data_IF_401049357232
#
_entry.id   IF_401049357232
#
_cell.length_a   1.000
_cell.length_b   1.000
_cell.length_c   1.000
_cell.angle_alpha   90.00
_cell.angle_beta   90.00
_cell.angle_gamma   90.00
#
_symmetry.space_group_name_H-M   'P 1'
#
loop_
_entity.id
_entity.type
_entity.pdbx_description
1 polymer ?
#
# COMPACT_ATOMS: atom_id res chain seq x y z
N UNK A 1 -9.33 -7.39 -14.30
CA UNK A 1 -8.09 -7.09 -14.27
C UNK A 1 -8.09 -7.49 -12.35
N UNK A 2 -7.30 -8.56 -12.16
CA UNK A 2 -7.06 -9.04 -10.84
C UNK A 2 -5.44 -8.13 -10.71
N UNK A 3 -6.18 -7.22 -9.62
CA UNK A 3 -4.64 -6.62 -9.57
C UNK A 3 -4.28 -7.07 -8.41
N UNK A 4 -2.42 -6.90 -8.28
CA UNK A 4 -2.08 -7.65 -7.39
C UNK A 4 -1.68 -6.81 -6.30
N UNK A 5 -2.98 -7.16 -4.70
CA UNK A 5 -2.56 -6.46 -4.08
C UNK A 5 -1.60 -7.35 -2.79
N UNK A 6 -1.46 -8.33 -2.54
CA UNK A 6 -0.73 -8.97 -1.53
C UNK A 6 0.61 -9.76 -2.49
N UNK A 7 1.75 -9.27 -1.88
CA UNK A 7 2.72 -9.82 -2.20
C UNK A 7 3.39 -11.56 -2.50
N UNK A 8 3.86 -12.01 -3.81
CA UNK A 8 3.55 -13.54 -3.70
C UNK A 8 4.97 -13.88 -2.71
N UNK A 9 4.84 -15.30 -1.97
CA UNK A 9 5.89 -15.64 -1.35
C UNK A 9 7.19 -15.55 -1.36
N UNK A 10 7.14 -15.58 -2.47
CA UNK A 10 8.35 -15.54 -3.87
C UNK A 10 9.16 -14.34 -3.68
N UNK A 11 8.38 -13.32 -3.90
CA UNK A 11 8.57 -11.79 -3.87
C UNK A 11 9.01 -11.63 -2.70
N UNK A 12 8.57 -11.86 -1.18
CA UNK A 12 8.43 -12.33 -0.50
C UNK A 12 9.83 -12.26 0.31
N UNK A 13 10.62 -13.60 -0.09
CA UNK A 13 11.65 -14.31 -0.11
C UNK A 13 12.80 -13.11 -1.11
N UNK A 14 12.44 -13.12 -2.09
CA UNK A 14 13.42 -12.46 -2.64
C UNK A 14 13.87 -10.64 -1.46
N UNK A 15 12.64 -10.38 -1.24
CA UNK A 15 12.64 -8.72 -0.33
C UNK A 15 13.88 -9.12 1.13
N UNK A 16 13.73 -10.39 1.76
CA UNK A 16 14.41 -10.80 3.07
C UNK A 16 15.70 -10.47 2.84
N UNK A 17 15.92 -11.07 1.57
CA UNK A 17 17.40 -11.51 1.05
C UNK A 17 18.10 -10.21 0.19
N UNK A 18 17.89 -9.11 0.64
CA UNK A 18 17.74 -7.91 0.27
C UNK A 18 18.70 -7.47 1.23
N UNK A 19 20.62 -7.06 0.92
CA UNK A 19 21.18 -6.23 1.92
C UNK A 19 20.65 -5.53 2.77
N UNK A 20 20.54 -5.52 4.49
CA UNK A 20 19.94 -5.11 5.31
C UNK A 20 20.86 -3.40 5.60
N UNK A 21 22.44 -3.34 5.25
CA UNK A 21 23.06 -2.42 5.45
C UNK A 21 23.04 -1.09 4.67
N UNK A 22 22.40 -1.05 3.63
CA UNK A 22 21.79 0.02 2.71
C UNK A 22 20.11 0.15 2.63
N UNK A 23 19.74 1.64 2.54
CA UNK A 23 18.41 2.12 2.35
C UNK A 23 18.18 1.64 1.31
N UNK A 24 16.36 1.32 1.28
CA UNK A 24 15.79 1.03 -0.07
C UNK A 24 14.62 1.88 0.06
N UNK A 25 14.26 1.87 -1.38
CA UNK A 25 13.23 2.97 -1.62
C UNK A 25 12.42 1.91 -2.09
N UNK A 26 10.82 2.43 -1.11
CA UNK A 26 9.99 0.97 -1.49
C UNK A 26 8.97 2.42 -2.26
N UNK A 27 8.50 2.16 -3.98
CA UNK A 27 7.64 2.97 -4.71
C UNK A 27 6.64 2.18 -4.68
N UNK A 28 5.40 2.96 -4.45
CA UNK A 28 4.34 2.15 -4.47
C UNK A 28 3.42 3.29 -5.19
N UNK A 29 2.60 2.84 -6.69
CA UNK A 29 1.94 3.10 -7.07
C UNK A 29 0.29 2.25 -7.04
N UNK A 30 -0.60 3.41 -6.71
CA UNK A 30 -2.24 2.53 -5.68
C UNK A 30 -3.18 2.88 -6.58
N UNK A 31 -3.56 1.71 -7.43
CA UNK A 31 -4.80 2.20 -7.72
C UNK A 31 -6.11 1.50 -6.81
N UNK A 32 -7.17 2.42 -6.74
CA UNK A 32 -7.73 2.48 -5.28
C UNK A 32 -9.22 1.42 -5.99
N UNK A 33 -10.14 0.80 -5.44
CA UNK A 33 -11.37 0.32 -6.00
C UNK A 33 -12.44 2.06 -5.11
N UNK A 34 -13.73 2.30 -6.37
CA UNK A 34 -14.22 2.77 -5.89
C UNK A 34 -14.96 2.82 -4.54
N UNK A 35 -15.13 1.11 -4.20
CA UNK A 35 -15.90 1.23 -2.59
C UNK A 35 -14.84 -0.12 -2.44
N UNK A 36 -14.45 0.24 -0.96
CA UNK A 36 -13.18 -0.67 -0.23
C UNK A 36 -14.00 -1.91 0.13
N UNK A 37 -13.31 -3.15 -0.31
CA UNK A 37 -13.90 -5.22 -0.23
C UNK A 37 -13.19 -5.17 0.92
N UNK A 38 -14.09 -4.53 2.20
CA UNK A 38 -13.96 -5.03 3.38
C UNK A 38 -14.63 -6.43 3.78
N UNK A 39 -13.93 -7.86 4.69
CA UNK A 39 -15.04 -9.13 4.73
C UNK A 39 -16.22 -8.67 5.93
N UNK A 40 -16.85 -9.90 5.78
CA UNK A 40 -18.04 -9.62 6.28
C UNK A 40 -18.30 -8.99 7.60
N UNK A 41 -17.58 -9.51 8.46
CA UNK A 41 -17.36 -9.76 9.75
C UNK A 41 -16.54 -8.09 9.93
N UNK A 42 -16.03 -7.46 9.06
CA UNK A 42 -15.75 -5.87 9.73
C UNK A 42 -16.26 -4.72 9.54
N UNK A 43 -15.92 -4.27 10.65
CA UNK A 43 -17.05 -2.95 10.82
C UNK A 43 -17.46 -1.90 10.19
N UNK A 44 -16.42 -2.09 9.49
CA UNK A 44 -16.61 -1.26 8.02
C UNK A 44 -17.20 -1.29 6.54
N UNK A 45 -17.52 -3.12 6.53
CA UNK A 45 -18.11 -3.59 5.62
C UNK A 45 -19.40 -3.08 4.96
N UNK A 46 -20.63 -2.30 5.97
CA UNK A 46 -21.61 -1.99 5.79
C UNK A 46 -21.71 -0.42 5.61
N UNK A 47 -20.42 -0.08 5.54
CA UNK A 47 -20.32 1.48 5.15
C UNK A 47 -19.64 1.91 3.92
N UNK A 48 -19.74 1.66 3.28
CA UNK A 48 -19.47 1.41 1.73
C UNK A 48 -18.28 2.82 1.90
N UNK A 49 -17.48 2.24 2.47
CA UNK A 49 -16.18 2.90 2.10
C UNK A 49 -15.36 2.97 0.47
N UNK A 50 -14.98 4.27 0.43
CA UNK A 50 -13.85 4.36 -0.60
C UNK A 50 -12.87 3.96 -0.23
N UNK A 51 -12.25 2.96 -1.42
CA UNK A 51 -10.76 2.71 -1.50
C UNK A 51 -9.65 3.95 -1.12
N UNK A 52 -10.35 4.86 -1.32
CA UNK A 52 -9.45 6.31 -1.28
C UNK A 52 -9.36 6.16 0.73
N UNK A 53 -10.26 6.46 1.19
CA UNK A 53 -10.78 6.13 2.82
C UNK A 53 -10.59 5.15 3.30
N UNK A 54 -10.36 3.75 2.88
CA UNK A 54 -9.93 2.78 3.46
C UNK A 54 -8.33 2.83 3.79
N UNK A 55 -7.65 3.01 2.55
CA UNK A 55 -6.59 3.39 2.54
C UNK A 55 -5.83 4.90 3.87
N UNK A 56 -6.56 5.62 3.28
CA UNK A 56 -6.28 6.73 4.55
C UNK A 56 -5.99 6.27 5.96
N UNK A 57 -7.10 5.38 6.01
CA UNK A 57 -7.30 4.40 7.51
C UNK A 57 -6.05 3.82 7.78
N UNK A 58 -5.76 2.96 6.71
CA UNK A 58 -4.56 2.07 6.90
C UNK A 58 -3.37 3.17 6.92
N UNK A 59 -3.15 3.80 6.36
CA UNK A 59 -1.86 5.15 6.27
C UNK A 59 -1.60 5.34 8.00
N UNK A 60 -3.09 5.75 8.76
CA UNK A 60 -2.86 6.31 9.65
C UNK A 60 -2.48 4.93 10.93
N UNK A 61 -2.91 4.16 10.68
CA UNK A 61 -2.76 2.53 11.54
C UNK A 61 -1.20 2.15 11.20
N UNK A 62 -0.65 2.57 10.07
CA UNK A 62 0.67 1.74 10.12
C UNK A 62 1.82 3.02 9.88
N UNK A 63 1.72 3.90 10.34
CA UNK A 63 2.35 5.38 10.33
C UNK A 63 3.32 5.12 11.28
N UNK A 64 2.93 4.82 12.52
CA UNK A 64 3.87 4.66 13.31
C UNK A 64 4.70 3.33 13.88
N UNK A 65 4.19 2.20 13.39
CA UNK A 65 5.21 1.17 13.08
C UNK A 65 6.15 1.64 12.34
N UNK A 66 5.99 2.02 11.25
CA UNK A 66 6.75 2.28 9.72
C UNK A 66 7.85 3.12 10.71
N UNK A 67 7.51 4.52 10.72
CA UNK A 67 8.44 5.65 11.85
C UNK A 67 9.21 4.72 12.67
N UNK A 68 8.50 3.66 13.79
CA UNK A 68 9.71 3.11 14.48
C UNK A 68 10.62 2.79 13.65
N UNK A 69 10.44 1.45 12.83
CA UNK A 69 11.49 0.73 11.84
C UNK A 69 12.37 1.55 11.67
N UNK A 70 12.66 2.92 11.37
CA UNK A 70 13.06 3.77 10.71
C UNK A 70 12.58 4.22 9.39
N UNK A 71 11.32 3.64 8.92
CA UNK A 71 10.53 4.23 7.46
C UNK A 71 10.54 5.55 7.70
N UNK A 72 10.80 6.43 6.23
CA UNK A 72 9.77 7.84 6.41
C UNK A 72 9.52 7.72 4.82
N UNK A 73 8.51 9.03 4.54
CA UNK A 73 7.95 9.35 3.19
C UNK A 73 8.51 10.05 2.75
N UNK A 74 9.49 9.89 1.94
CA UNK A 74 10.57 10.83 1.12
C UNK A 74 9.52 11.49 -0.36
N UNK A 75 8.58 10.88 -0.67
CA UNK A 75 8.02 11.50 -1.75
C UNK A 75 6.21 11.49 -1.72
N UNK A 76 5.31 12.20 -2.13
CA UNK A 76 4.20 11.65 -2.02
C UNK A 76 3.80 12.79 -3.35
N UNK A 77 3.00 12.40 -4.60
CA UNK A 77 2.39 13.34 -5.42
C UNK A 77 1.01 12.52 -5.75
N UNK A 78 -0.19 12.99 -6.16
CA UNK A 78 -1.15 13.01 -6.85
C UNK A 78 -0.49 12.27 -8.95
N UNK A 79 -0.92 11.55 -9.28
CA UNK A 79 -0.93 11.02 -10.71
C UNK A 79 -2.13 12.08 -11.50
N UNK A 80 -1.57 13.01 -12.70
CA UNK A 80 -2.50 13.50 -13.15
C UNK A 80 -2.89 12.55 -14.55
N UNK A 81 -1.65 11.92 -14.75
CA UNK A 81 -2.02 11.33 -16.58
C UNK A 81 -0.72 10.35 -16.64
N UNK A 82 -1.21 9.41 -17.05
CA UNK A 82 0.17 8.25 -17.91
C UNK A 82 0.50 8.60 -18.95
N UNK A 83 1.62 9.33 -19.04
CA UNK A 83 2.17 9.45 -20.71
C UNK A 83 2.68 8.28 -21.34
N UNK A 84 3.45 7.45 -20.40
CA UNK A 84 3.73 6.11 -20.89
C UNK A 84 3.71 5.31 -19.59
N UNK A 85 3.45 4.11 -20.05
CA UNK A 85 3.15 2.77 -18.86
C UNK A 85 2.80 1.92 -19.40
N UNK A 86 2.69 0.76 -18.65
CA UNK A 86 1.94 -1.02 -19.28
C UNK A 86 0.69 -0.15 -18.81
#
# INVERSE_FOLDING_TARGET
MTGAVDPTREAMAAFRDLPGDRPIAMINLIRFRETAAYPDDHPDHARARTGAQAYAAYGRAAAPPFARAGGRQVWLGRPELTLIGP
#
